data_IF_580323319800
#
_entry.id   IF_580323319800
#
_cell.length_a   1.000
_cell.length_b   1.000
_cell.length_c   1.000
_cell.angle_alpha   90.00
_cell.angle_beta   90.00
_cell.angle_gamma   90.00
#
_symmetry.space_group_name_H-M   'P 1'
#
loop_
_entity.id
_entity.type
_entity.pdbx_description
1 polymer ?
#
# COMPACT_ATOMS: atom_id res chain seq x y z
N UNK A 1 12.98 8.38 48.80
CA UNK A 1 13.01 9.85 47.38
C UNK A 1 11.94 9.99 46.55
N UNK A 2 11.91 8.92 46.39
CA UNK A 2 10.07 8.39 45.21
C UNK A 2 9.02 9.49 45.92
N UNK A 3 9.05 8.52 46.89
CA UNK A 3 7.53 8.82 47.50
C UNK A 3 7.10 10.88 48.32
N UNK A 4 8.90 11.04 48.30
CA UNK A 4 8.42 12.06 48.90
C UNK A 4 8.56 13.44 47.76
N UNK A 5 9.05 13.07 46.53
CA UNK A 5 8.76 13.58 45.39
C UNK A 5 7.41 13.86 44.77
N UNK A 6 6.03 12.34 44.69
CA UNK A 6 5.73 12.30 44.85
C UNK A 6 4.33 12.79 45.90
N UNK A 7 4.24 13.37 47.13
CA UNK A 7 3.94 13.94 47.84
C UNK A 7 3.88 15.80 47.64
N UNK A 8 5.44 15.77 47.71
CA UNK A 8 5.18 17.49 47.05
C UNK A 8 4.69 18.04 46.02
N UNK A 9 4.58 16.89 44.46
CA UNK A 9 3.67 17.17 43.55
C UNK A 9 2.15 17.08 44.01
N UNK A 10 2.50 15.88 44.57
CA UNK A 10 0.74 16.07 44.85
C UNK A 10 0.12 17.71 45.86
N UNK A 11 0.89 18.04 46.70
CA UNK A 11 0.64 19.39 47.31
C UNK A 11 0.47 20.42 46.71
N UNK A 12 1.41 20.55 46.04
CA UNK A 12 1.53 21.47 44.77
C UNK A 12 0.92 22.15 43.73
N UNK A 13 1.03 20.62 43.12
CA UNK A 13 0.63 20.99 41.66
C UNK A 13 -1.08 20.34 41.88
N UNK A 14 -1.22 19.12 42.28
CA UNK A 14 -2.81 17.89 42.01
C UNK A 14 -3.85 18.57 42.75
N UNK A 15 -3.28 18.90 43.94
CA UNK A 15 -4.24 19.65 45.43
C UNK A 15 -4.70 21.02 44.82
N UNK A 16 -4.30 22.15 44.29
CA UNK A 16 -4.47 23.12 43.83
C UNK A 16 -5.22 23.25 42.94
N UNK A 17 -4.96 22.28 41.59
CA UNK A 17 -5.75 22.25 40.88
C UNK A 17 -7.32 21.79 40.78
N UNK A 18 -7.11 20.47 41.38
CA UNK A 18 -8.21 19.83 41.94
C UNK A 18 -9.25 20.38 42.91
N UNK A 19 -8.84 21.51 43.78
CA UNK A 19 -9.52 22.60 44.21
C UNK A 19 -10.10 23.68 43.76
N UNK A 20 -9.13 23.74 42.20
CA UNK A 20 -9.56 25.12 41.55
C UNK A 20 -10.32 24.55 40.68
N UNK A 21 -10.32 23.03 40.29
CA UNK A 21 -11.45 22.36 39.03
C UNK A 21 -12.90 22.19 39.76
N UNK A 22 -13.07 21.54 40.93
CA UNK A 22 -14.32 21.66 42.08
C UNK A 22 -14.82 22.97 43.02
N UNK A 23 -13.87 23.80 42.83
CA UNK A 23 -15.06 24.88 43.25
C UNK A 23 -15.14 26.29 42.18
N UNK A 24 -14.20 25.93 41.32
CA UNK A 24 -14.31 26.71 40.35
C UNK A 24 -15.16 26.65 38.89
N UNK A 25 -14.40 25.54 38.32
CA UNK A 25 -14.34 25.23 37.00
C UNK A 25 -16.05 24.48 37.31
N UNK A 26 -16.16 23.25 37.89
CA UNK A 26 -17.43 22.16 38.01
C UNK A 26 -18.60 23.14 37.91
N UNK A 27 -18.88 23.75 39.15
CA UNK A 27 -20.13 24.48 39.17
C UNK A 27 -20.49 25.79 37.94
N UNK A 28 -19.19 26.36 37.36
CA UNK A 28 -19.69 26.77 36.32
C UNK A 28 -20.31 26.04 35.42
N UNK A 29 -19.46 24.77 35.53
CA UNK A 29 -20.05 23.94 34.05
C UNK A 29 -21.46 23.67 34.43
N UNK A 30 -21.75 23.11 36.13
CA UNK A 30 -23.13 22.57 36.42
C UNK A 30 -23.97 23.23 35.87
N UNK A 31 -23.74 24.98 36.14
CA UNK A 31 -24.78 25.84 35.94
C UNK A 31 -24.75 25.98 34.70
N UNK A 32 -24.23 26.14 33.78
CA UNK A 32 -24.75 25.79 32.34
C UNK A 32 -25.41 24.67 31.86
N UNK A 33 -25.01 23.71 32.40
CA UNK A 33 -25.51 22.06 31.58
C UNK A 33 -27.09 22.22 32.44
N UNK A 34 -27.30 23.08 34.05
CA UNK A 34 -29.06 23.24 34.52
C UNK A 34 -29.32 23.91 33.42
N UNK A 35 -28.91 24.88 32.86
CA UNK A 35 -29.82 26.29 32.17
C UNK A 35 -29.86 25.08 30.62
N UNK A 36 -29.27 24.52 29.71
CA UNK A 36 -29.35 23.63 28.86
C UNK A 36 -30.53 22.86 29.14
N UNK A 37 -30.23 21.66 29.95
CA UNK A 37 -31.33 20.82 30.85
C UNK A 37 -32.58 21.09 30.86
N UNK A 38 -33.13 22.69 31.78
CA UNK A 38 -33.89 23.22 32.03
C UNK A 38 -34.75 23.47 30.36
N UNK A 39 -33.92 24.36 29.51
CA UNK A 39 -34.13 24.81 28.32
C UNK A 39 -34.90 23.47 27.36
N UNK A 40 -33.90 22.38 27.19
CA UNK A 40 -34.45 21.49 27.07
C UNK A 40 -35.77 20.77 27.53
N UNK A 41 -35.69 20.70 28.47
CA UNK A 41 -37.01 19.83 28.79
C UNK A 41 -38.18 20.65 29.06
N UNK A 42 -38.40 22.01 28.76
CA UNK A 42 -39.32 23.05 29.03
C UNK A 42 -40.43 22.95 27.79
N UNK A 43 -41.53 23.05 27.84
CA UNK A 43 -42.63 22.61 27.41
C UNK A 43 -42.77 22.21 26.13
N UNK A 44 -42.71 22.84 25.04
CA UNK A 44 -42.37 21.41 23.99
C UNK A 44 -41.02 21.72 23.40
N UNK A 45 -40.03 22.33 23.66
CA UNK A 45 -38.89 21.52 23.05
C UNK A 45 -37.84 20.02 23.59
N UNK A 46 -38.89 19.03 24.16
CA UNK A 46 -38.82 17.67 24.58
C UNK A 46 -39.00 16.95 22.79
N UNK A 47 -39.68 17.68 22.28
CA UNK A 47 -40.61 16.79 21.67
C UNK A 47 -39.75 16.95 20.26
N UNK A 48 -39.25 18.78 20.39
CA UNK A 48 -38.90 19.20 18.80
C UNK A 48 -37.46 18.48 19.10
N UNK A 49 -36.91 18.49 19.91
CA UNK A 49 -35.72 17.85 19.94
C UNK A 49 -35.66 16.58 19.23
N UNK A 50 -37.02 15.87 20.07
CA UNK A 50 -36.84 14.29 19.39
C UNK A 50 -36.61 14.22 17.88
N UNK A 51 -37.93 14.81 17.55
CA UNK A 51 -38.43 14.95 16.00
C UNK A 51 -36.46 15.43 15.46
N UNK A 52 -36.44 16.75 16.01
CA UNK A 52 -35.09 16.86 15.17
C UNK A 52 -34.15 16.10 15.02
N UNK A 53 -33.76 15.31 16.80
CA UNK A 53 -32.73 14.22 15.91
C UNK A 53 -33.14 13.25 15.38
N UNK A 54 -34.57 12.86 14.88
CA UNK A 54 -34.95 11.80 14.30
C UNK A 54 -35.21 12.45 12.97
N UNK A 55 -35.20 13.57 12.38
CA UNK A 55 -35.66 14.33 11.35
C UNK A 55 -33.58 14.51 10.64
N UNK A 56 -32.82 14.79 11.43
CA UNK A 56 -31.52 14.61 11.39
C UNK A 56 -30.70 13.49 11.05
N UNK A 57 -31.28 11.93 11.65
CA UNK A 57 -31.08 10.69 11.13
C UNK A 57 -31.52 10.30 10.21
N UNK A 58 -33.06 10.37 9.63
CA UNK A 58 -33.36 10.46 8.03
C UNK A 58 -32.67 11.05 7.15
N UNK A 59 -31.68 12.90 7.58
CA UNK A 59 -31.63 13.27 6.49
C UNK A 59 -29.86 12.52 6.35
N UNK A 60 -29.05 11.97 7.13
CA UNK A 60 -28.07 11.73 7.05
C UNK A 60 -27.84 10.25 6.53
N UNK A 61 -28.87 9.83 6.31
CA UNK A 61 -29.16 8.75 5.85
C UNK A 61 -29.67 8.22 4.52
N UNK A 62 -30.56 9.96 4.03
CA UNK A 62 -30.28 10.25 2.84
C UNK A 62 -29.45 10.88 1.99
N UNK A 63 -28.77 11.27 2.61
CA UNK A 63 -26.96 12.21 2.47
C UNK A 63 -26.03 10.73 1.40
N UNK A 64 -26.06 9.75 2.55
CA UNK A 64 -25.77 8.31 2.61
C UNK A 64 -25.36 7.78 1.32
N UNK A 65 -26.83 7.71 1.19
CA UNK A 65 -27.92 7.28 -0.10
C UNK A 65 -27.60 8.13 -1.40
N UNK A 66 -27.43 9.20 -1.09
CA UNK A 66 -27.05 10.15 -2.20
C UNK A 66 -25.97 10.64 -2.97
N UNK A 67 -24.89 10.18 -1.81
CA UNK A 67 -23.83 10.67 -2.25
C UNK A 67 -23.04 9.09 -1.46
N UNK A 68 -23.06 8.19 -2.17
CA UNK A 68 -22.22 6.91 -1.91
C UNK A 68 -20.88 7.25 -1.67
N UNK A 69 -20.15 7.28 -0.46
CA UNK A 69 -18.59 6.89 0.02
C UNK A 69 -18.24 5.73 -0.81
N UNK A 70 -17.23 5.55 -1.27
CA UNK A 70 -16.54 4.30 -1.98
C UNK A 70 -15.91 3.70 -0.94
N UNK A 71 -16.38 2.78 0.47
CA UNK A 71 -16.23 1.68 1.06
C UNK A 71 -15.03 0.55 0.68
N UNK A 72 -13.67 1.08 0.42
CA UNK A 72 -12.64 0.05 0.25
C UNK A 72 -12.53 -0.23 1.70
N UNK A 73 -12.60 -2.21 1.59
CA UNK A 73 -11.82 -2.34 3.13
C UNK A 73 -10.66 -2.84 3.01
N UNK A 74 -10.14 -3.01 2.02
CA UNK A 74 -8.46 -2.98 1.77
C UNK A 74 -8.26 -1.40 0.84
N UNK A 75 -7.63 -0.42 0.70
CA UNK A 75 -7.06 0.49 -0.04
C UNK A 75 -6.30 -0.31 -0.86
N UNK A 76 -6.93 0.25 -2.53
CA UNK A 76 -5.65 -0.72 -3.07
C UNK A 76 -4.66 0.85 -3.53
N UNK A 77 -3.29 0.18 -2.88
CA UNK A 77 -2.20 0.89 -2.90
C UNK A 77 -1.51 1.11 -3.83
N UNK A 78 -0.80 2.36 -4.60
CA UNK A 78 -0.18 2.20 -5.75
C UNK A 78 0.95 1.37 -5.54
N UNK A 79 1.59 0.19 -5.80
CA UNK A 79 2.45 -0.81 -6.15
C UNK A 79 4.17 0.33 -5.87
N UNK A 80 4.86 -0.15 -5.22
CA UNK A 80 6.10 0.70 -4.86
C UNK A 80 6.98 -0.46 -6.08
N UNK A 81 6.93 -1.89 -5.91
CA UNK A 81 7.08 -3.11 -6.65
C UNK A 81 6.44 -3.43 -7.77
N UNK A 82 6.95 -3.39 -8.86
CA UNK A 82 6.23 -4.50 -9.79
C UNK A 82 7.36 -5.82 -10.47
N UNK A 83 6.78 -6.94 -10.32
CA UNK A 83 7.62 -7.78 -10.81
C UNK A 83 7.10 -8.38 -12.10
N UNK A 84 8.20 -8.72 -12.89
CA UNK A 84 7.80 -9.33 -14.17
C UNK A 84 8.61 -10.83 -14.00
N UNK A 85 7.70 -12.08 -13.44
CA UNK A 85 8.26 -13.18 -13.59
C UNK A 85 8.38 -13.87 -14.55
N UNK A 86 9.31 -14.67 -15.33
CA UNK A 86 10.06 -15.40 -16.64
C UNK A 86 9.54 -17.06 -15.72
N UNK A 87 8.83 -17.84 -16.64
CA UNK A 87 9.00 -19.03 -16.35
C UNK A 87 9.45 -20.00 -17.79
N UNK A 88 10.52 -20.95 -17.89
CA UNK A 88 10.86 -21.81 -18.64
C UNK A 88 10.65 -22.84 -18.63
N UNK A 89 9.77 -24.04 -19.60
CA UNK A 89 10.10 -25.19 -19.44
C UNK A 89 10.79 -25.75 -18.49
N UNK A 90 10.77 -26.76 -17.36
CA UNK A 90 11.61 -27.58 -16.96
C UNK A 90 12.59 -28.12 -17.48
N UNK A 91 13.80 -28.40 -16.86
CA UNK A 91 14.77 -28.54 -17.80
C UNK A 91 15.90 -27.37 -18.84
N UNK A 92 15.29 -26.29 -18.85
CA UNK A 92 16.00 -25.74 -19.67
C UNK A 92 17.17 -25.23 -18.82
N UNK A 93 18.15 -24.62 -19.08
CA UNK A 93 19.63 -23.96 -19.04
C UNK A 93 19.54 -22.73 -18.39
N UNK A 94 20.08 -22.25 -17.67
CA UNK A 94 20.29 -21.05 -17.36
C UNK A 94 20.62 -20.02 -18.57
N UNK A 95 21.26 -20.36 -19.35
CA UNK A 95 22.39 -19.51 -19.58
C UNK A 95 20.74 -19.22 -21.02
N UNK A 96 19.63 -19.96 -21.52
CA UNK A 96 18.84 -19.68 -22.47
C UNK A 96 17.83 -18.51 -21.56
N UNK A 97 17.54 -19.11 -20.53
CA UNK A 97 16.74 -18.38 -19.39
C UNK A 97 17.03 -16.89 -19.07
N UNK A 98 18.50 -16.58 -19.42
CA UNK A 98 19.17 -15.49 -19.00
C UNK A 98 18.83 -14.38 -20.34
N UNK A 99 19.13 -15.31 -21.23
CA UNK A 99 18.79 -14.72 -23.20
C UNK A 99 17.47 -14.22 -23.15
N UNK A 100 16.48 -15.09 -22.56
CA UNK A 100 15.18 -15.00 -23.02
C UNK A 100 14.55 -13.32 -21.81
N UNK A 101 15.30 -13.51 -20.70
CA UNK A 101 15.28 -12.58 -19.51
C UNK A 101 15.52 -11.11 -20.15
N UNK A 102 17.02 -10.87 -20.53
CA UNK A 102 17.62 -9.75 -21.40
C UNK A 102 16.59 -9.27 -22.52
N UNK A 103 15.51 -10.36 -23.50
CA UNK A 103 14.78 -10.26 -24.25
C UNK A 103 13.18 -9.14 -23.60
N UNK A 104 12.87 -9.94 -22.16
CA UNK A 104 11.90 -9.19 -21.92
C UNK A 104 12.09 -8.21 -21.33
N UNK A 105 13.14 -8.09 -20.53
CA UNK A 105 13.82 -6.89 -19.96
C UNK A 105 13.94 -5.20 -20.82
N UNK A 106 14.39 -5.90 -22.02
CA UNK A 106 13.98 -4.48 -23.05
C UNK A 106 12.87 -3.85 -23.44
N UNK A 107 11.90 -5.37 -23.52
CA UNK A 107 10.80 -4.61 -23.49
C UNK A 107 9.89 -3.44 -22.47
N UNK A 108 10.05 -4.41 -21.23
CA UNK A 108 10.21 -3.41 -19.90
C UNK A 108 11.19 -2.21 -20.25
N UNK A 109 12.36 -2.03 -20.69
CA UNK A 109 13.01 -0.74 -20.41
C UNK A 109 12.19 0.35 -21.30
N UNK A 110 11.33 0.12 -22.64
CA UNK A 110 10.22 0.00 -23.80
C UNK A 110 9.67 1.24 -23.06
N UNK A 111 8.68 0.04 -22.12
CA UNK A 111 7.12 0.89 -21.27
C UNK A 111 7.69 2.20 -20.22
N UNK A 112 8.93 2.12 -19.45
CA UNK A 112 9.21 2.53 -18.49
C UNK A 112 10.24 3.67 -18.93
N UNK A 113 11.02 3.58 -19.74
CA UNK A 113 11.69 4.39 -20.31
C UNK A 113 11.37 5.46 -21.61
N UNK A 114 10.33 5.96 -20.71
CA UNK A 114 9.05 6.84 -21.98
C UNK A 114 9.61 8.45 -21.37
N UNK A 115 9.72 9.75 -22.39
CA UNK A 115 9.69 11.10 -21.94
C UNK A 115 8.93 11.43 -20.98
N UNK A 116 7.95 10.93 -20.23
CA UNK A 116 7.35 11.22 -19.56
C UNK A 116 7.55 10.93 -18.20
N UNK A 117 8.68 10.38 -18.08
CA UNK A 117 8.84 9.71 -16.84
C UNK A 117 10.39 10.37 -17.05
N UNK A 118 10.85 11.04 -17.87
CA UNK A 118 12.08 11.48 -17.63
C UNK A 118 12.07 12.88 -17.06
N UNK A 119 13.44 13.19 -16.11
CA UNK A 119 13.70 14.98 -16.12
C UNK A 119 15.41 15.11 -16.07
N UNK A 120 15.61 16.43 -16.68
CA UNK A 120 16.64 16.64 -17.13
C UNK A 120 17.71 17.06 -15.26
N UNK A 121 17.99 16.65 -14.73
CA UNK A 121 18.89 16.58 -13.65
C UNK A 121 20.46 17.58 -14.31
N UNK A 122 20.75 18.42 -13.15
CA UNK A 122 22.66 18.80 -13.51
C UNK A 122 23.27 17.68 -12.45
N UNK A 123 23.89 17.81 -13.46
CA UNK A 123 25.46 16.84 -12.35
C UNK A 123 26.29 17.87 -11.91
N UNK A 124 26.44 18.06 -10.43
CA UNK A 124 27.11 18.20 -10.04
C UNK A 124 28.44 17.59 -9.34
N UNK A 125 29.76 18.17 -9.94
CA UNK A 125 31.28 17.60 -9.07
C UNK A 125 30.91 17.76 -7.30
N UNK A 126 32.23 17.43 -6.88
CA UNK A 126 32.21 17.37 -5.51
C UNK A 126 32.39 18.80 -4.55
N UNK A 127 32.67 19.82 -5.49
CA UNK A 127 32.88 20.85 -5.63
C UNK A 127 31.50 21.94 -5.37
N UNK A 128 30.35 20.91 -5.68
CA UNK A 128 29.36 21.73 -6.36
C UNK A 128 28.60 22.25 -6.92
N UNK A 129 30.04 22.47 -8.03
CA UNK A 129 30.02 22.90 -9.32
C UNK A 129 29.02 22.01 -10.43
N UNK A 130 28.15 22.88 -11.54
CA UNK A 130 27.71 22.41 -12.47
C UNK A 130 28.19 21.99 -13.51
N UNK A 131 28.46 20.25 -13.80
CA UNK A 131 29.58 19.80 -14.56
C UNK A 131 28.75 19.41 -16.16
N UNK A 132 27.84 19.17 -15.97
CA UNK A 132 26.72 18.44 -17.03
C UNK A 132 25.46 18.53 -16.63
N UNK A 133 24.38 18.17 -17.74
CA UNK A 133 22.87 17.82 -17.19
C UNK A 133 22.99 16.43 -18.03
N UNK A 134 21.92 15.81 -16.98
CA UNK A 134 22.33 13.87 -17.35
C UNK A 134 20.32 14.04 -17.36
N UNK A 135 20.01 13.45 -18.04
CA UNK A 135 18.49 12.57 -18.03
C UNK A 135 18.55 10.84 -17.46
N UNK A 136 17.50 11.51 -16.34
CA UNK A 136 17.43 9.90 -15.36
C UNK A 136 15.75 10.34 -15.17
N UNK A 137 15.72 8.95 -15.08
CA UNK A 137 14.05 8.66 -14.96
C UNK A 137 13.75 8.76 -13.74
N UNK A 138 12.99 9.54 -13.30
CA UNK A 138 12.38 10.40 -11.65
C UNK A 138 11.51 8.95 -11.77
N UNK A 139 10.56 8.33 -11.78
CA UNK A 139 9.67 7.56 -11.61
C UNK A 139 10.31 5.92 -11.48
N UNK A 140 11.35 5.31 -11.87
CA UNK A 140 11.51 4.34 -11.59
C UNK A 140 13.44 4.42 -10.89
N UNK A 141 13.37 4.01 -9.50
CA UNK A 141 14.63 3.70 -8.48
C UNK A 141 15.63 2.48 -9.15
N UNK A 142 15.01 1.51 -9.23
CA UNK A 142 16.16 0.89 -10.01
C UNK A 142 15.41 -0.28 -10.44
N UNK A 143 15.87 -1.26 -11.46
CA UNK A 143 15.25 -2.48 -12.40
C UNK A 143 16.51 -3.28 -12.13
N UNK A 144 15.63 -4.58 -11.34
CA UNK A 144 16.60 -5.62 -11.03
C UNK A 144 16.26 -7.36 -11.72
N UNK A 145 17.37 -7.33 -12.30
CA UNK A 145 16.98 -9.31 -13.08
C UNK A 145 17.68 -9.97 -12.56
N UNK A 146 16.73 -10.56 -12.06
CA UNK A 146 17.52 -12.25 -11.28
C UNK A 146 17.09 -13.31 -12.04
N UNK A 147 17.94 -14.42 -12.12
CA UNK A 147 17.65 -15.39 -13.24
C UNK A 147 18.31 -16.67 -12.11
N UNK A 148 17.27 -17.64 -11.89
CA UNK A 148 17.80 -18.89 -11.72
C UNK A 148 18.26 -18.76 -9.96
N UNK A 149 18.13 -17.69 -9.35
CA UNK A 149 17.50 -17.74 -7.88
C UNK A 149 17.28 -16.20 -7.45
N UNK A 150 16.31 -16.49 -6.29
CA UNK A 150 15.92 -15.15 -5.57
C UNK A 150 14.27 -14.79 -6.66
N UNK A 151 13.77 -15.72 -7.67
CA UNK A 151 12.71 -15.66 -8.57
C UNK A 151 11.51 -15.66 -7.93
N UNK A 152 11.64 -16.47 -7.45
CA UNK A 152 9.80 -16.95 -6.94
C UNK A 152 9.44 -15.38 -5.85
N UNK A 153 7.75 -15.04 -5.81
CA UNK A 153 7.08 -14.14 -5.51
C UNK A 153 7.56 -13.68 -3.77
N UNK A 154 8.08 -12.61 -3.60
CA UNK A 154 8.45 -12.08 -1.96
C UNK A 154 6.91 -12.76 -1.74
N UNK A 155 5.65 -12.26 -2.04
CA UNK A 155 4.27 -12.57 -1.12
C UNK A 155 4.22 -13.60 -1.64
N UNK A 156 4.64 -15.22 -1.88
CA UNK A 156 4.82 -16.26 -1.77
C UNK A 156 5.31 -16.84 0.00
N UNK A 157 5.00 -17.81 0.22
CA UNK A 157 5.54 -18.71 1.08
C UNK A 157 6.67 -19.73 0.73
N UNK A 158 6.89 -19.43 -0.75
CA UNK A 158 7.27 -20.77 -1.40
C UNK A 158 8.61 -20.44 -1.03
N UNK A 159 9.78 -21.20 0.02
CA UNK A 159 11.03 -21.12 0.06
C UNK A 159 11.82 -21.73 -0.71
N UNK A 160 12.44 -20.58 -1.41
CA UNK A 160 13.67 -21.41 -2.59
C UNK A 160 14.90 -21.65 -2.17
N UNK A 161 14.30 -23.42 -1.99
CA UNK A 161 15.56 -24.12 -1.52
C UNK A 161 16.52 -24.97 -2.13
N UNK A 162 16.08 -24.55 -3.51
CA UNK A 162 16.90 -25.12 -4.97
C UNK A 162 17.54 -23.62 -5.43
N UNK A 163 18.03 -24.03 -6.39
CA UNK A 163 18.11 -23.31 -7.72
C UNK A 163 17.68 -22.94 -8.73
N UNK A 164 16.49 -22.89 -9.17
CA UNK A 164 15.60 -22.38 -10.33
C UNK A 164 16.02 -21.98 -11.61
N UNK A 165 17.17 -22.78 -12.39
CA UNK A 165 17.68 -22.27 -13.55
C UNK A 165 16.50 -21.70 -15.25
N UNK A 166 15.33 -22.75 -14.83
CA UNK A 166 14.54 -22.05 -15.98
C UNK A 166 13.26 -21.15 -15.03
N UNK A 167 13.49 -20.29 -14.24
CA UNK A 167 13.24 -19.05 -13.95
C UNK A 167 13.92 -17.93 -13.92
N UNK A 168 13.15 -16.86 -13.79
CA UNK A 168 13.90 -15.34 -13.72
C UNK A 168 12.78 -14.70 -13.51
N UNK A 169 13.20 -13.36 -12.58
CA UNK A 169 12.09 -12.42 -12.32
C UNK A 169 12.75 -10.94 -12.40
N UNK A 170 12.08 -10.00 -13.24
CA UNK A 170 12.61 -8.62 -13.32
C UNK A 170 11.26 -7.82 -12.37
N UNK A 171 12.69 -7.07 -11.46
CA UNK A 171 11.83 -6.14 -10.29
C UNK A 171 11.88 -5.37 -10.65
N UNK A 172 11.03 -4.06 -10.58
CA UNK A 172 11.11 -2.48 -10.86
C UNK A 172 10.40 -1.81 -10.02
N UNK A 173 11.33 -1.28 -9.18
CA UNK A 173 11.18 -0.24 -7.89
C UNK A 173 10.82 0.77 -8.43
N UNK A 174 10.05 1.34 -8.00
CA UNK A 174 9.38 2.64 -8.05
C UNK A 174 10.20 3.58 -6.72
N UNK A 175 10.27 4.95 -6.79
CA UNK A 175 10.62 6.03 -5.73
C UNK A 175 8.83 6.37 -5.04
N UNK A 176 9.37 6.65 -3.93
CA UNK A 176 8.65 7.06 -3.07
C UNK A 176 7.36 7.62 -3.08
N UNK A 177 5.58 7.29 -2.68
CA UNK A 177 4.88 7.86 -3.39
C UNK A 177 4.91 9.61 -3.66
N UNK A 178 5.72 10.28 -2.47
CA UNK A 178 5.40 11.48 -2.46
C UNK A 178 6.53 12.15 -3.84
N UNK A 179 7.42 11.54 -4.10
CA UNK A 179 8.13 12.06 -5.81
C UNK A 179 8.12 11.52 -6.65
N UNK A 180 6.80 10.88 -6.70
CA UNK A 180 5.93 10.47 -8.21
C UNK A 180 5.22 11.73 -8.90
N UNK A 181 5.63 12.64 -8.49
CA UNK A 181 4.83 13.80 -9.33
C UNK A 181 3.64 13.47 -9.68
N UNK A 182 2.74 12.83 -9.10
CA UNK A 182 1.54 12.68 -9.35
C UNK A 182 0.98 11.24 -10.12
N UNK A 183 2.01 10.66 -10.30
CA UNK A 183 1.96 9.09 -11.71
C UNK A 183 0.99 8.39 -10.29
N UNK A 184 0.33 7.59 -11.08
CA UNK A 184 0.08 6.50 -10.44
C UNK A 184 0.37 5.18 -11.13
N UNK A 185 1.48 4.47 -10.10
CA UNK A 185 2.13 3.43 -10.84
C UNK A 185 1.40 1.65 -11.49
N UNK A 186 -0.27 2.26 -10.65
CA UNK A 186 -0.90 0.95 -11.14
C UNK A 186 -1.40 1.20 -12.56
N UNK A 187 -1.09 2.71 -13.13
CA UNK A 187 -1.22 2.46 -14.72
C UNK A 187 0.35 2.50 -15.61
N UNK A 188 1.02 2.61 -14.69
CA UNK A 188 2.45 2.05 -15.30
C UNK A 188 2.48 0.15 -15.48
N UNK A 189 1.69 -0.54 -13.93
CA UNK A 189 1.49 -2.38 -14.39
C UNK A 189 0.43 -2.43 -15.74
N UNK A 190 -0.56 -1.65 -15.54
CA UNK A 190 -1.22 -2.05 -16.94
C UNK A 190 -0.90 -1.99 -18.36
N UNK A 191 0.26 -0.79 -18.32
CA UNK A 191 0.99 -0.96 -19.45
C UNK A 191 2.16 -2.00 -19.67
N UNK A 192 2.72 -2.60 -18.98
CA UNK A 192 3.59 -3.34 -18.42
C UNK A 192 2.91 -4.66 -19.30
N UNK A 193 1.37 -4.88 -18.46
CA UNK A 193 0.76 -5.55 -18.76
C UNK A 193 0.48 -5.96 -20.05
N UNK A 194 0.01 -4.70 -20.75
CA UNK A 194 -0.41 -5.06 -22.26
C UNK A 194 0.54 -4.84 -23.03
N UNK A 195 1.69 -4.03 -22.79
CA UNK A 195 2.81 -4.00 -23.86
C UNK A 195 4.06 -4.60 -23.56
N UNK A 196 4.42 -5.72 -22.42
CA UNK A 196 5.53 -6.54 -22.75
C UNK A 196 4.57 -8.40 -23.34
N UNK A 197 4.83 -8.67 -24.72
CA UNK A 197 4.88 -9.76 -24.94
C UNK A 197 5.21 -10.95 -24.11
N UNK A 198 4.36 -12.21 -23.73
CA UNK A 198 4.63 -13.56 -23.58
C UNK A 198 5.89 -13.73 -24.63
N UNK A 199 6.79 -14.61 -24.40
CA UNK A 199 7.52 -15.13 -25.63
C UNK A 199 7.47 -16.28 -25.78
N UNK A 200 7.06 -16.85 -26.55
CA UNK A 200 7.00 -18.46 -27.16
C UNK A 200 7.57 -19.43 -26.78
N UNK A 201 6.64 -20.53 -25.65
CA UNK A 201 7.25 -21.62 -25.13
C UNK A 201 8.38 -20.98 -23.61
N UNK A 202 7.67 -19.65 -23.01
CA UNK A 202 7.42 -19.30 -21.86
C UNK A 202 6.84 -18.76 -21.13
N UNK A 203 6.07 -18.86 -20.07
CA UNK A 203 5.12 -17.88 -18.99
C UNK A 203 5.81 -16.82 -18.65
N UNK A 204 5.07 -16.00 -19.20
CA UNK A 204 5.30 -14.53 -18.28
C UNK A 204 4.25 -14.18 -17.97
N UNK A 205 4.44 -13.66 -16.28
CA UNK A 205 3.42 -12.94 -15.19
C UNK A 205 3.64 -11.75 -14.65
N UNK A 206 3.02 -10.45 -14.95
CA UNK A 206 3.01 -9.32 -14.37
C UNK A 206 2.23 -9.03 -13.31
N UNK A 207 2.63 -8.92 -11.93
CA UNK A 207 2.01 -8.96 -11.04
C UNK A 207 3.10 -7.74 -10.19
N UNK A 208 1.61 -6.70 -9.34
CA UNK A 208 2.59 -6.18 -8.03
C UNK A 208 3.09 -6.79 -7.04
N UNK A 209 3.63 -6.24 -6.18
CA UNK A 209 4.26 -6.78 -4.93
C UNK A 209 2.93 -7.05 -4.03
N UNK A 210 2.32 -8.01 -3.36
CA UNK A 210 1.57 -7.90 -2.60
C UNK A 210 1.90 -7.30 -1.29
N UNK A 211 0.73 -6.08 -1.03
CA UNK A 211 0.77 -5.51 0.54
C UNK A 211 0.04 -6.07 1.40
N UNK A 212 0.76 -6.47 2.55
CA UNK A 212 0.76 -7.29 3.67
C UNK A 212 1.16 -8.66 4.39
N UNK A 213 0.27 -8.98 5.09
CA UNK A 213 0.59 -10.58 4.95
C UNK A 213 0.35 -11.66 3.97
N UNK A 214 1.65 -12.25 3.99
CA UNK A 214 1.37 -13.49 2.99
C UNK A 214 0.07 -14.08 2.66
N UNK A 215 -0.89 -13.96 1.72
CA UNK A 215 -2.13 -14.44 1.61
C UNK A 215 -1.56 -15.41 0.33
N UNK A 216 -2.10 -16.54 0.51
CA UNK A 216 -2.00 -18.00 -0.37
C UNK A 216 -2.71 -16.77 -1.76
N UNK A 217 -2.75 -17.84 -3.18
CA UNK A 217 -3.34 -17.55 -4.07
C UNK A 217 -4.77 -17.66 -3.76
N UNK A 218 -5.33 -16.21 -4.40
CA UNK A 218 -7.33 -16.37 -4.58
C UNK A 218 -7.61 -17.93 -4.69
N UNK A 219 -7.16 -18.43 -5.70
CA UNK A 219 -7.53 -19.80 -6.19
C UNK A 219 -6.24 -20.81 -5.84
N UNK A 220 -6.87 -22.10 -5.06
CA UNK A 220 -5.57 -23.01 -4.98
C UNK A 220 -6.41 -24.37 -5.14
N UNK A 221 -5.96 -25.10 -6.28
CA UNK A 221 -7.06 -26.25 -7.23
C UNK A 221 -5.50 -27.14 -6.44
N UNK A 222 -5.77 -28.14 -5.54
CA UNK A 222 -5.25 -29.08 -5.60
C UNK A 222 -5.60 -30.18 -5.68
N UNK A 223 -5.29 -31.44 -6.28
CA UNK A 223 -5.20 -32.84 -6.95
C UNK A 223 -5.00 -33.64 -6.18
N UNK A 224 -5.19 -34.44 -5.50
CA UNK A 224 -4.79 -35.68 -4.63
C UNK A 224 -5.57 -37.20 -5.16
N UNK A 225 -4.61 -37.62 -5.93
CA UNK A 225 -4.48 -39.08 -6.11
C UNK A 225 -3.07 -39.86 -5.46
N UNK A 226 -3.54 -41.30 -5.68
CA UNK A 226 -3.12 -42.13 -4.73
C UNK A 226 -2.03 -42.50 -6.33
N UNK A 227 -1.76 -42.35 -7.20
CA UNK A 227 -0.97 -42.68 -8.42
C UNK A 227 -0.95 -41.54 -9.38
N UNK A 228 0.10 -41.55 -10.00
CA UNK A 228 0.56 -40.02 -10.80
C UNK A 228 -0.02 -40.01 -11.95
N UNK A 229 -0.50 -41.34 -12.37
CA UNK A 229 -0.65 -41.85 -13.96
C UNK A 229 -2.35 -40.96 -13.94
N UNK A 230 -3.00 -41.73 -12.63
CA UNK A 230 -4.37 -40.89 -12.51
C UNK A 230 -4.66 -39.90 -12.65
N UNK A 231 -3.63 -39.29 -12.04
CA UNK A 231 -3.99 -37.39 -12.36
C UNK A 231 -3.80 -36.90 -13.28
N UNK A 232 -3.16 -37.25 -14.72
CA UNK A 232 -3.09 -36.07 -15.69
C UNK A 232 -4.40 -37.08 -16.79
N UNK A 233 -5.09 -37.86 -16.30
CA UNK A 233 -6.34 -38.28 -17.18
C UNK A 233 -7.63 -37.46 -17.10
N UNK A 234 -7.70 -36.71 -15.59
CA UNK A 234 -8.80 -36.01 -15.36
C UNK A 234 -8.53 -34.44 -15.60
#
# INVERSE_FOLDING_TARGET
>A
IFFGLMGIANQKLFAPAAHWFQYTWLPRLETRYRRLLRYALAKHHPRTFLFGTFGLLVLVIVALIAFPVPSVFFPTNQPQFINVFIEAPIGTDILKTDSVTRLVEAQVMKVIDVPTYMEVQEVKNDKGEVIGTDTVNFLVNSVIAQVGRGTSDPGSQEVELSATPHKARIQINFVKFADRHGINTNDVLARLQHDVAGYPGVITTIAKNADGPPMGKPINIEIRGKEIEGLLDE
#
